data_IF_229411167429
#
_entry.id   IF_229411167429
#
_cell.length_a   1.000
_cell.length_b   1.000
_cell.length_c   1.000
_cell.angle_alpha   90.00
_cell.angle_beta   90.00
_cell.angle_gamma   90.00
#
_symmetry.space_group_name_H-M   'P 1'
#
loop_
_entity.id
_entity.type
_entity.pdbx_description
1 polymer ?
#
# COMPACT_ATOMS: atom_id res chain seq x y z
N UNK A 1 -4.00 14.78 34.48
CA UNK A 1 -5.12 14.48 33.41
C UNK A 1 -4.85 13.25 32.58
N UNK A 2 -4.05 13.81 31.70
CA UNK A 2 -3.73 13.03 30.35
C UNK A 2 -3.56 11.48 30.57
N UNK A 3 -2.58 10.97 31.33
CA UNK A 3 -2.27 9.12 31.50
C UNK A 3 -3.78 9.23 32.19
N UNK A 4 -4.42 9.26 32.79
CA UNK A 4 -5.84 8.53 33.16
C UNK A 4 -6.73 8.26 31.85
N UNK A 5 -6.86 9.60 30.97
CA UNK A 5 -7.29 9.29 29.62
C UNK A 5 -7.24 8.49 28.66
N UNK A 6 -5.35 8.64 28.65
CA UNK A 6 -4.85 7.26 28.25
C UNK A 6 -5.14 5.83 28.45
N UNK A 7 -5.15 6.08 29.75
CA UNK A 7 -5.27 4.41 30.72
C UNK A 7 -6.86 3.90 30.59
N UNK A 8 -7.82 4.82 29.83
CA UNK A 8 -8.83 4.51 29.80
C UNK A 8 -9.58 4.10 28.17
N UNK A 9 -8.61 5.13 27.43
CA UNK A 9 -8.70 4.77 25.99
C UNK A 9 -7.86 3.32 25.68
N UNK A 10 -7.30 3.36 26.38
CA UNK A 10 -6.12 1.54 26.24
C UNK A 10 -7.22 0.03 26.78
N UNK A 11 -8.23 0.42 27.35
CA UNK A 11 -8.67 -0.43 28.12
C UNK A 11 -9.74 -1.06 27.24
N UNK A 12 -10.50 -0.56 26.61
CA UNK A 12 -11.68 -0.67 25.41
C UNK A 12 -11.75 -0.59 24.10
N UNK A 13 -10.24 -0.33 24.01
CA UNK A 13 -10.50 -0.19 22.35
C UNK A 13 -9.74 -1.08 21.44
N UNK A 14 -10.99 -1.27 20.87
CA UNK A 14 -11.03 -2.74 20.07
C UNK A 14 -10.04 -2.33 19.03
N UNK A 15 -8.97 -1.63 17.97
CA UNK A 15 -8.35 -1.53 17.52
C UNK A 15 -6.84 -1.97 17.97
N UNK A 16 -6.79 -1.42 19.06
CA UNK A 16 -5.77 -1.41 20.16
C UNK A 16 -5.85 -3.01 20.78
N UNK A 17 -6.40 -4.06 20.67
CA UNK A 17 -7.22 -5.26 20.40
C UNK A 17 -6.39 -6.15 19.41
N UNK A 18 -6.76 -5.47 18.28
CA UNK A 18 -6.67 -5.62 16.88
C UNK A 18 -5.18 -5.61 16.77
N UNK A 19 -4.10 -4.85 17.04
CA UNK A 19 -3.21 -4.17 16.72
C UNK A 19 -2.24 -5.30 17.59
N UNK A 20 -2.79 -5.98 18.49
CA UNK A 20 -1.90 -6.61 19.85
C UNK A 20 -1.40 -8.17 18.97
N UNK A 21 -2.38 -8.55 18.71
CA UNK A 21 -2.02 -10.08 17.24
C UNK A 21 -0.49 -9.60 16.06
N UNK A 22 -1.12 -7.98 15.65
CA UNK A 22 -0.28 -8.00 14.56
C UNK A 22 1.00 -7.41 14.89
N UNK A 23 1.25 -6.90 16.11
CA UNK A 23 2.35 -6.49 16.74
C UNK A 23 2.82 -7.73 17.38
N UNK A 24 2.50 -9.09 17.54
CA UNK A 24 2.97 -10.17 17.64
C UNK A 24 4.07 -11.28 16.60
N UNK A 25 2.86 -10.82 15.47
CA UNK A 25 3.20 -11.38 13.91
C UNK A 25 4.50 -10.69 13.30
N UNK A 26 4.35 -9.65 13.66
CA UNK A 26 5.35 -8.68 12.80
C UNK A 26 4.69 -8.06 11.28
N UNK A 27 4.86 -6.73 11.30
CA UNK A 27 3.89 -6.37 9.78
C UNK A 27 5.24 -5.71 8.68
N UNK A 28 5.63 -6.06 7.60
CA UNK A 28 6.86 -5.28 6.95
C UNK A 28 7.10 -3.91 7.28
N UNK A 29 8.17 -3.41 7.08
CA UNK A 29 7.76 -1.78 7.13
C UNK A 29 8.21 -1.32 5.60
N UNK A 30 7.77 -0.36 5.66
CA UNK A 30 7.68 0.25 3.99
C UNK A 30 9.11 0.03 3.40
N UNK A 31 9.99 0.32 3.62
CA UNK A 31 11.23 0.21 3.54
C UNK A 31 11.11 -1.45 2.83
N UNK A 32 10.89 -2.21 3.79
CA UNK A 32 10.84 -3.61 3.60
C UNK A 32 9.91 -4.03 2.35
N UNK A 33 8.72 -3.72 2.56
CA UNK A 33 8.47 -3.85 1.33
C UNK A 33 8.66 -3.15 0.00
N UNK A 34 9.24 -2.14 0.14
CA UNK A 34 9.74 -1.54 -1.49
C UNK A 34 11.02 -2.64 -1.75
N UNK A 35 11.82 -2.96 -1.01
CA UNK A 35 12.92 -3.67 -1.10
C UNK A 35 12.76 -5.40 -1.38
N UNK A 36 11.75 -5.43 -0.72
CA UNK A 36 10.56 -7.00 -1.34
C UNK A 36 9.55 -6.83 -2.51
N UNK A 37 9.61 -5.96 -2.93
CA UNK A 37 8.64 -5.73 -4.49
C UNK A 37 9.28 -6.77 -5.32
N UNK A 38 8.10 -8.03 -5.69
CA UNK A 38 8.69 -8.48 -6.86
C UNK A 38 8.95 -8.01 -7.90
N UNK A 39 9.13 -6.95 -8.40
CA UNK A 39 9.33 -6.50 -9.82
C UNK A 39 9.98 -7.45 -11.00
N UNK A 40 11.12 -7.59 -10.56
CA UNK A 40 11.56 -8.95 -11.56
C UNK A 40 10.44 -10.25 -11.68
N UNK A 41 10.46 -10.59 -10.89
CA UNK A 41 9.56 -11.84 -10.79
C UNK A 41 8.03 -11.38 -11.52
N UNK A 42 7.42 -10.57 -11.67
CA UNK A 42 6.24 -10.38 -11.97
C UNK A 42 6.61 -9.95 -13.82
N UNK A 43 7.58 -9.24 -14.06
CA UNK A 43 8.03 -8.69 -15.29
C UNK A 43 8.70 -10.37 -15.87
N UNK A 44 9.29 -11.23 -15.28
CA UNK A 44 9.31 -12.91 -16.10
C UNK A 44 7.93 -13.45 -15.84
N UNK A 45 7.19 -13.29 -15.08
CA UNK A 45 5.74 -14.23 -15.07
C UNK A 45 5.25 -13.46 -16.57
N UNK A 46 5.16 -12.04 -16.42
CA UNK A 46 4.38 -11.84 -17.78
C UNK A 46 4.89 -11.72 -18.78
N UNK A 47 6.41 -12.70 -19.13
CA UNK A 47 6.44 -13.28 -20.36
C UNK A 47 7.30 -12.02 -20.68
N UNK A 48 8.20 -12.55 -22.09
CA UNK A 48 8.67 -11.38 -23.35
C UNK A 48 7.60 -10.79 -23.43
N UNK A 49 7.49 -9.60 -23.04
CA UNK A 49 6.71 -8.83 -23.50
C UNK A 49 6.87 -9.04 -25.34
N UNK A 50 5.73 -8.78 -26.18
CA UNK A 50 5.71 -9.26 -27.52
C UNK A 50 6.01 -7.22 -27.83
N UNK A 51 7.48 -7.35 -27.93
CA UNK A 51 7.52 -6.02 -27.73
C UNK A 51 7.53 -5.82 -29.71
N UNK A 52 6.73 -5.40 -29.90
CA UNK A 52 6.43 -4.40 -31.41
C UNK A 52 6.99 -4.08 -31.74
N UNK A 53 8.51 -4.06 -32.10
CA UNK A 53 9.30 -3.25 -32.64
C UNK A 53 9.00 -3.19 -34.01
N UNK A 54 8.39 -2.00 -34.31
CA UNK A 54 8.30 -1.53 -36.07
C UNK A 54 7.47 -0.63 -36.39
N UNK A 55 8.08 0.39 -36.28
CA UNK A 55 8.13 1.39 -37.65
C UNK A 55 6.91 2.75 -37.28
N UNK A 56 7.19 3.93 -37.37
CA UNK A 56 6.55 5.17 -37.56
C UNK A 56 4.66 4.97 -38.12
N UNK A 57 3.99 5.50 -36.99
CA UNK A 57 2.47 5.70 -37.57
C UNK A 57 2.03 6.82 -36.41
N UNK A 58 1.88 7.96 -37.57
CA UNK A 58 0.71 9.03 -37.44
C UNK A 58 -0.40 8.98 -36.37
N UNK A 59 -0.29 10.04 -35.17
CA UNK A 59 -1.34 10.66 -34.33
C UNK A 59 -2.35 10.07 -35.05
N UNK A 60 -2.81 9.33 -34.68
CA UNK A 60 -5.02 8.65 -34.66
C UNK A 60 -5.70 8.45 -33.70
N UNK A 61 -6.43 9.86 -32.91
CA UNK A 61 -7.16 9.29 -31.84
C UNK A 61 -8.16 8.07 -32.20
N UNK A 62 -8.21 7.42 -31.16
CA UNK A 62 -8.83 6.14 -31.17
C UNK A 62 -7.99 4.85 -30.69
N UNK A 63 -7.41 4.94 -29.93
CA UNK A 63 -6.08 3.68 -29.45
C UNK A 63 -6.19 3.32 -27.97
N UNK A 64 -6.53 2.83 -27.03
CA UNK A 64 -6.32 2.43 -25.91
C UNK A 64 -4.60 2.37 -25.63
N UNK A 65 -3.77 3.22 -24.73
CA UNK A 65 -2.42 3.02 -24.76
C UNK A 65 -1.78 1.94 -23.62
N UNK A 66 -0.81 1.52 -24.46
CA UNK A 66 0.05 0.37 -23.85
C UNK A 66 0.55 0.84 -22.63
N UNK A 67 -0.48 1.88 -21.56
CA UNK A 67 -0.12 2.23 -20.17
C UNK A 67 -0.85 1.14 -19.08
N UNK A 68 -1.59 0.45 -19.89
CA UNK A 68 -1.98 -0.80 -18.81
C UNK A 68 -1.72 -2.04 -18.62
N UNK A 69 -0.14 -2.46 -19.52
CA UNK A 69 0.28 -3.64 -19.19
C UNK A 69 1.21 -4.30 -18.63
N UNK A 70 1.48 -5.28 -18.52
CA UNK A 70 1.71 -5.44 -16.99
C UNK A 70 3.89 -5.19 -16.18
N UNK A 71 4.13 -4.26 -17.35
CA UNK A 71 5.20 -3.95 -17.25
C UNK A 71 4.90 -2.74 -16.52
N UNK A 72 4.21 -1.68 -17.22
CA UNK A 72 3.77 -0.36 -17.00
C UNK A 72 3.32 -0.43 -15.81
N UNK A 73 2.77 -1.09 -15.51
CA UNK A 73 2.17 -1.26 -14.21
C UNK A 73 2.55 -1.84 -12.66
N UNK A 74 4.00 -2.72 -13.20
CA UNK A 74 4.83 -2.92 -12.59
C UNK A 74 5.73 -1.88 -12.20
N UNK A 75 6.28 -0.94 -13.37
CA UNK A 75 7.16 0.49 -12.86
C UNK A 75 6.48 1.58 -12.34
N UNK A 76 5.34 1.39 -12.27
CA UNK A 76 4.56 2.80 -11.80
C UNK A 76 4.73 2.16 -10.55
N UNK A 77 4.28 1.16 -10.14
CA UNK A 77 3.96 0.56 -8.47
C UNK A 77 5.49 0.81 -7.69
N UNK A 78 6.75 0.38 -8.31
CA UNK A 78 7.92 0.82 -7.79
C UNK A 78 7.98 2.56 -7.90
N UNK A 79 8.01 2.91 -8.72
CA UNK A 79 8.14 4.48 -8.53
C UNK A 79 7.25 5.10 -7.29
N UNK A 80 5.93 4.04 -7.29
CA UNK A 80 4.68 4.65 -5.81
C UNK A 80 5.48 4.07 -4.71
N UNK A 81 5.95 3.32 -4.17
CA UNK A 81 6.86 2.84 -3.43
C UNK A 81 7.96 3.62 -3.09
N UNK A 82 8.72 4.14 -4.17
CA UNK A 82 9.62 5.12 -3.96
C UNK A 82 9.37 6.32 -3.39
N UNK A 83 8.11 6.69 -3.38
CA UNK A 83 6.95 7.67 -3.10
C UNK A 83 6.54 8.02 -1.98
N UNK A 84 6.79 6.70 -1.04
CA UNK A 84 6.41 6.57 0.30
C UNK A 84 4.39 6.37 0.14
N UNK A 85 4.29 6.07 -1.18
CA UNK A 85 2.80 5.45 -1.53
C UNK A 85 2.45 4.40 -1.65
N UNK A 86 2.59 3.89 -0.26
CA UNK A 86 1.62 2.35 -0.54
C UNK A 86 0.05 2.03 -1.07
N UNK A 87 -0.77 2.82 -1.30
CA UNK A 87 -2.38 2.79 -1.31
C UNK A 87 -2.17 2.55 -2.87
N UNK A 88 -1.70 3.36 -3.33
CA UNK A 88 -1.06 3.38 -5.14
C UNK A 88 -0.27 2.46 -5.43
N UNK A 89 0.41 1.61 -5.13
CA UNK A 89 1.07 0.55 -5.25
C UNK A 89 0.41 -0.68 -5.13
N UNK A 90 -0.16 -0.54 -3.95
CA UNK A 90 -1.22 -1.73 -4.15
C UNK A 90 -2.29 -2.05 -4.90
N UNK A 91 -2.74 -1.11 -5.36
CA UNK A 91 -3.81 -0.69 -6.07
C UNK A 91 -3.50 -1.27 -7.82
N UNK A 92 -2.14 -0.90 -8.25
CA UNK A 92 -1.57 -0.78 -9.58
C UNK A 92 -1.31 -2.61 -9.66
N UNK A 93 -0.77 -2.72 -8.35
CA UNK A 93 -0.11 -4.12 -8.33
C UNK A 93 -1.02 -5.44 -8.34
N UNK A 94 -2.24 -4.86 -7.64
CA UNK A 94 -3.69 -5.49 -7.73
C UNK A 94 -4.55 -5.35 -8.90
N UNK A 95 -4.13 -4.46 -10.11
CA UNK A 95 -4.35 -4.69 -11.47
C UNK A 95 -3.95 -5.76 -12.48
N UNK A 96 -2.85 -6.36 -12.22
CA UNK A 96 -1.98 -7.00 -12.86
C UNK A 96 -2.97 -8.37 -12.91
N UNK A 97 -2.97 -9.23 -13.76
CA UNK A 97 -3.52 -10.60 -14.20
C UNK A 97 -2.43 -11.17 -14.15
N UNK A 98 -3.38 -12.96 -14.38
CA UNK A 98 -2.68 -13.91 -14.37
C UNK A 98 -1.89 -14.40 -13.83
N UNK A 99 -0.32 -14.99 -14.64
CA UNK A 99 0.85 -15.08 -14.12
C UNK A 99 1.66 -13.75 -13.13
N UNK A 100 1.10 -12.96 -14.04
CA UNK A 100 1.98 -11.49 -12.92
C UNK A 100 1.66 -11.11 -11.54
N UNK A 101 -0.06 -11.22 -11.95
CA UNK A 101 -0.96 -11.10 -10.49
C UNK A 101 -0.29 -12.32 -8.81
N UNK A 102 -0.48 -13.69 -10.17
CA UNK A 102 0.46 -14.86 -8.80
C UNK A 102 1.71 -14.43 -8.71
N UNK A 103 2.73 -13.70 -8.99
CA UNK A 103 3.88 -13.73 -8.83
C UNK A 103 3.84 -12.37 -7.67
N UNK A 104 2.87 -11.82 -7.75
CA UNK A 104 2.82 -10.65 -6.44
C UNK A 104 2.11 -11.01 -5.20
N UNK A 105 1.13 -12.32 -5.36
CA UNK A 105 0.55 -12.52 -4.03
C UNK A 105 0.99 -11.89 -2.67
N UNK A 106 2.17 -12.78 -2.59
CA UNK A 106 2.35 -13.38 -1.52
C UNK A 106 2.72 -11.10 -0.92
N UNK A 107 3.31 -10.51 -1.72
CA UNK A 107 3.83 -9.34 -1.09
C UNK A 107 2.52 -8.41 -0.81
N UNK A 108 1.13 -8.87 -1.40
CA UNK A 108 -0.26 -7.86 -1.88
C UNK A 108 -0.68 -8.21 -0.58
N UNK A 109 -0.24 -9.53 -0.09
CA UNK A 109 -0.85 -9.91 1.48
C UNK A 109 -0.24 -8.99 2.64
N UNK A 110 1.35 -9.19 2.43
CA UNK A 110 2.19 -8.02 3.69
C UNK A 110 1.48 -6.80 3.23
N UNK A 111 1.72 -6.31 2.57
CA UNK A 111 1.37 -4.51 1.44
C UNK A 111 -0.15 -4.13 2.29
N UNK A 112 -1.04 -5.05 1.98
CA UNK A 112 -2.18 -4.93 2.82
C UNK A 112 -2.20 -4.93 3.95
N UNK A 113 -1.39 -5.98 4.65
CA UNK A 113 -1.43 -5.88 6.42
C UNK A 113 -0.97 -4.65 6.87
N UNK A 114 -0.06 -4.01 5.80
CA UNK A 114 0.54 -2.60 6.44
C UNK A 114 -0.05 -1.44 6.47
N UNK A 115 -1.02 -1.69 5.18
CA UNK A 115 -2.44 -0.93 4.94
C UNK A 115 -2.99 -0.66 6.09
N UNK A 116 -3.65 -1.38 6.50
CA UNK A 116 -4.40 -1.70 7.67
C UNK A 116 -3.59 -1.38 8.72
N UNK A 117 -2.77 -1.54 9.02
CA UNK A 117 -2.13 -1.25 10.39
C UNK A 117 -1.92 0.77 10.13
N UNK A 118 -1.78 1.12 9.10
CA UNK A 118 -1.47 2.64 9.07
C UNK A 118 -2.72 3.29 9.39
N UNK A 119 -4.09 2.82 8.83
CA UNK A 119 -5.18 3.11 8.77
C UNK A 119 -5.63 3.16 9.88
N UNK A 120 -5.25 2.16 11.06
CA UNK A 120 -5.71 2.04 12.52
C UNK A 120 -4.80 3.19 13.31
N UNK A 121 -3.51 3.34 13.18
CA UNK A 121 -2.18 4.12 13.64
C UNK A 121 -3.34 5.86 13.25
N UNK A 122 -3.78 5.74 12.02
CA UNK A 122 -4.01 7.39 11.60
C UNK A 122 -5.63 7.37 12.91
N UNK A 123 -6.19 6.42 12.23
CA UNK A 123 -7.74 6.97 13.12
C UNK A 123 -7.69 6.95 15.12
N UNK A 124 -6.97 6.11 15.03
CA UNK A 124 -6.18 6.60 16.25
C UNK A 124 -5.69 7.52 17.05
N UNK A 125 -5.01 8.27 16.05
CA UNK A 125 -4.28 9.56 16.26
C UNK A 125 -5.43 10.53 16.34
N UNK A 126 -6.71 10.82 15.32
CA UNK A 126 -7.73 11.34 14.72
C UNK A 126 -8.59 11.51 16.06
N UNK A 127 -9.10 9.98 16.79
CA UNK A 127 -9.76 9.97 17.89
C UNK A 127 -9.15 10.94 19.15
N UNK A 128 -7.77 10.29 19.48
CA UNK A 128 -6.94 11.11 20.25
C UNK A 128 -7.08 12.77 20.18
N UNK A 129 -6.79 13.33 18.82
CA UNK A 129 -6.77 14.68 18.72
C UNK A 129 -8.32 15.71 18.75
N UNK A 130 -9.71 14.67 18.45
CA UNK A 130 -10.80 14.87 18.87
C UNK A 130 -11.24 15.26 19.52
N UNK A 131 -10.55 14.17 20.96
CA UNK A 131 -10.63 14.19 22.38
C UNK A 131 -10.33 15.36 23.14
N UNK A 132 -8.55 15.77 22.72
CA UNK A 132 -7.96 16.72 22.94
C UNK A 132 -8.82 17.76 22.56
N UNK A 133 -9.19 17.97 21.77
CA UNK A 133 -9.98 19.60 21.05
C UNK A 133 -11.19 19.23 22.05
N UNK A 134 -12.77 18.94 22.22
CA UNK A 134 -13.07 18.45 22.87
C UNK A 134 -13.13 18.76 24.48
N UNK A 135 -11.73 18.83 25.18
CA UNK A 135 -11.77 18.84 26.24
C UNK A 135 -10.83 20.54 26.81
N UNK A 136 -10.67 20.93 25.59
CA UNK A 136 -10.63 22.32 25.16
C UNK A 136 -8.90 22.46 25.49
N UNK A 137 -8.52 21.43 25.56
CA UNK A 137 -6.73 21.40 25.49
C UNK A 137 -6.27 21.30 24.27
N UNK A 138 -5.96 22.96 23.78
CA UNK A 138 -5.34 23.20 22.44
C UNK A 138 -3.97 22.16 22.86
N UNK A 139 -3.20 21.62 21.68
CA UNK A 139 -2.29 21.20 21.53
C UNK A 139 -1.56 22.09 21.33
N UNK A 140 -0.83 22.98 21.88
CA UNK A 140 0.38 23.91 20.86
C UNK A 140 1.48 23.38 21.38
#
# INVERSE_FOLDING_TARGET
>A
AERAALARLWRDNADLTALASIARAGVPTHDQLEASYPGDAIRAAAGPGRVFFGLIAVRQTDGTSDTTGPMALTALAEARLAEDDLDSAISLTGELEGSALEAARDWLIAARARQDVDRRLLALRQSLADEAAARGEDPS
#
